data_IF_805335341925
#
_entry.id   IF_805335341925
#
_cell.length_a   1.000
_cell.length_b   1.000
_cell.length_c   1.000
_cell.angle_alpha   90.00
_cell.angle_beta   90.00
_cell.angle_gamma   90.00
#
_symmetry.space_group_name_H-M   'P 1'
#
loop_
_entity.id
_entity.type
_entity.pdbx_description
1 polymer ?
#
# COMPACT_ATOMS: atom_id res chain seq x y z
N UNK A 1 -5.52 -2.06 6.32
CA UNK A 1 -7.06 -2.48 5.49
C UNK A 1 -7.56 -1.33 6.58
N UNK A 2 -8.16 -0.49 5.24
CA UNK A 2 -9.23 0.66 6.23
C UNK A 2 -10.76 0.39 6.31
N UNK A 3 -10.77 -0.11 8.09
CA UNK A 3 -12.01 -0.01 8.91
C UNK A 3 -12.57 1.09 8.74
N UNK A 4 -14.15 1.48 8.90
CA UNK A 4 -14.52 2.14 9.03
C UNK A 4 -15.09 2.17 10.50
N UNK A 5 -15.64 3.65 11.66
CA UNK A 5 -15.47 3.93 12.51
C UNK A 5 -16.06 2.63 13.42
N UNK A 6 -16.85 2.10 12.69
CA UNK A 6 -18.42 0.68 13.14
C UNK A 6 -17.40 -0.47 13.00
N UNK A 7 -16.25 -0.56 12.75
CA UNK A 7 -15.66 -1.80 12.80
C UNK A 7 -15.44 -2.59 11.26
N UNK A 8 -16.28 -2.52 10.75
CA UNK A 8 -16.66 -2.53 8.90
C UNK A 8 -15.98 -2.30 8.17
N UNK A 9 -15.29 -3.17 7.15
CA UNK A 9 -14.87 -3.30 5.92
C UNK A 9 -15.64 -1.94 5.05
N UNK A 10 -14.97 -1.20 4.44
CA UNK A 10 -15.55 0.08 3.66
C UNK A 10 -15.63 -1.09 2.36
N UNK A 11 -16.45 -0.28 1.03
CA UNK A 11 -16.32 -1.21 0.23
C UNK A 11 -15.51 -1.40 -1.30
N UNK A 12 -14.18 -0.18 -0.84
CA UNK A 12 -13.30 -0.73 -1.29
C UNK A 12 -12.31 -1.67 -0.38
N UNK A 13 -12.40 -1.68 0.77
CA UNK A 13 -11.24 -2.71 1.34
C UNK A 13 -12.11 -3.99 1.17
N UNK A 14 -13.32 -4.34 0.90
CA UNK A 14 -13.86 -5.50 0.42
C UNK A 14 -13.46 -6.25 -1.11
N UNK A 15 -13.61 -4.88 -1.65
CA UNK A 15 -13.08 -5.27 -2.89
C UNK A 15 -11.76 -6.01 -3.13
N UNK A 16 -10.97 -5.02 -2.28
CA UNK A 16 -9.22 -5.90 -2.43
C UNK A 16 -9.45 -7.20 -1.67
N UNK A 17 -10.36 -7.22 -0.94
CA UNK A 17 -10.08 -8.56 0.20
C UNK A 17 -10.61 -9.71 -1.33
N UNK A 18 -11.77 -9.39 -1.84
CA UNK A 18 -12.14 -10.46 -3.06
C UNK A 18 -11.15 -10.28 -4.36
N UNK A 19 -10.29 -9.22 -4.14
CA UNK A 19 -9.16 -9.53 -5.42
C UNK A 19 -7.97 -10.26 -5.19
N UNK A 20 -7.71 -10.44 -3.90
CA UNK A 20 -6.32 -10.63 -3.47
C UNK A 20 -7.05 -12.24 -3.37
N UNK A 21 -7.93 -12.42 -3.00
CA UNK A 21 -8.72 -13.95 -2.81
C UNK A 21 -8.34 -14.47 -4.35
N UNK A 22 -8.77 -13.88 -5.37
CA UNK A 22 -8.58 -14.20 -6.41
C UNK A 22 -7.07 -14.22 -6.65
N UNK A 23 -6.21 -13.42 -6.82
CA UNK A 23 -4.86 -13.99 -6.69
C UNK A 23 -4.13 -14.89 -6.41
N UNK A 24 -4.76 -15.06 -5.06
CA UNK A 24 -3.81 -16.01 -4.17
C UNK A 24 -4.24 -17.56 -5.01
N UNK A 25 -5.39 -17.66 -5.00
CA UNK A 25 -6.04 -19.00 -6.14
C UNK A 25 -5.32 -18.92 -7.16
N UNK A 26 -5.03 -17.62 -8.08
CA UNK A 26 -3.85 -18.30 -9.19
C UNK A 26 -2.72 -18.25 -9.33
N UNK A 27 -2.09 -17.32 -8.49
CA UNK A 27 -0.69 -17.47 -8.35
C UNK A 27 -0.16 -18.24 -7.46
N UNK A 28 -0.78 -19.00 -5.99
CA UNK A 28 -0.41 -19.80 -5.75
C UNK A 28 0.58 -19.54 -4.73
N UNK A 29 0.92 -18.19 -4.49
CA UNK A 29 1.90 -17.38 -3.22
C UNK A 29 1.17 -16.52 -2.13
N UNK A 30 1.49 -16.24 -0.97
CA UNK A 30 0.73 -15.63 -0.42
C UNK A 30 0.58 -14.01 -0.89
N UNK A 31 -0.79 -13.88 -0.45
CA UNK A 31 -1.22 -12.66 -1.25
C UNK A 31 -1.56 -11.32 0.45
N UNK A 32 -1.04 -10.63 0.60
CA UNK A 32 -1.05 -9.87 1.52
C UNK A 32 -1.05 -8.07 1.27
N UNK A 33 -2.69 -7.94 2.22
CA UNK A 33 -3.30 -6.95 2.07
C UNK A 33 -2.58 -5.94 2.55
N UNK A 34 -2.28 -4.46 2.36
CA UNK A 34 -0.87 -3.79 3.13
C UNK A 34 -1.73 -2.43 2.82
N UNK A 35 -2.13 -1.91 4.32
CA UNK A 35 -2.59 -0.39 4.19
C UNK A 35 -2.04 0.52 3.78
N UNK A 36 -2.71 1.47 2.75
CA UNK A 36 -1.85 2.30 1.98
C UNK A 36 -2.31 3.63 2.42
N UNK A 37 -3.12 4.23 3.76
CA UNK A 37 -3.29 5.38 4.36
C UNK A 37 -2.50 6.58 4.48
N UNK A 38 -1.51 5.87 4.52
CA UNK A 38 -0.15 6.66 4.90
C UNK A 38 1.12 6.76 3.80
N UNK A 39 0.83 6.02 2.66
CA UNK A 39 1.85 5.89 1.74
C UNK A 39 1.49 7.27 0.43
N UNK A 40 0.64 7.88 0.50
CA UNK A 40 0.40 8.98 -0.39
C UNK A 40 0.75 10.10 0.59
N UNK A 41 0.87 10.61 1.22
CA UNK A 41 1.08 11.01 2.19
C UNK A 41 2.76 10.95 2.24
N UNK A 42 3.41 10.12 2.49
CA UNK A 42 4.61 10.25 2.58
C UNK A 42 5.23 10.58 1.18
N UNK A 43 4.31 10.21 0.33
CA UNK A 43 4.89 9.91 -0.98
C UNK A 43 4.82 11.69 -1.71
N UNK A 44 4.15 12.31 -1.59
CA UNK A 44 4.19 13.45 -1.74
C UNK A 44 5.56 14.40 -0.72
N UNK A 45 5.24 13.92 0.29
CA UNK A 45 6.51 14.54 0.75
C UNK A 45 7.78 14.21 0.15
N UNK A 46 8.04 13.15 0.32
CA UNK A 46 9.28 12.87 -0.19
C UNK A 46 9.58 13.22 -2.31
N UNK A 47 8.41 13.37 -2.71
CA UNK A 47 8.52 13.98 -4.09
C UNK A 47 8.64 15.69 -4.08
N UNK A 48 7.98 16.39 -3.17
CA UNK A 48 8.36 17.54 -2.42
C UNK A 48 9.59 18.12 -2.05
N UNK A 49 10.49 16.83 -1.34
CA UNK A 49 11.91 17.02 -0.76
C UNK A 49 13.04 16.84 -2.21
N UNK A 50 12.31 16.11 -3.26
CA UNK A 50 13.50 15.73 -4.13
C UNK A 50 13.41 16.50 -5.32
N UNK A 51 12.45 17.63 -5.80
CA UNK A 51 12.71 19.16 -6.33
C UNK A 51 12.41 18.09 -8.05
N UNK A 52 11.86 17.44 -8.24
CA UNK A 52 11.47 17.26 -9.47
C UNK A 52 10.00 17.53 -9.77
N UNK A 53 9.84 18.10 -11.37
CA UNK A 53 8.36 18.56 -11.60
C UNK A 53 7.35 17.30 -11.99
N UNK A 54 6.60 17.44 -11.37
CA UNK A 54 5.38 16.32 -11.87
C UNK A 54 5.43 15.41 -13.44
N UNK A 55 5.62 14.31 -13.25
CA UNK A 55 5.17 13.14 -14.27
C UNK A 55 4.23 12.25 -14.05
N UNK A 56 3.15 12.13 -13.94
CA UNK A 56 2.32 11.19 -13.63
C UNK A 56 2.91 9.86 -13.20
N UNK A 57 3.27 9.41 -14.03
CA UNK A 57 4.08 8.33 -14.38
C UNK A 57 4.92 7.93 -13.35
N UNK A 58 5.67 8.89 -12.54
CA UNK A 58 6.77 9.17 -12.03
C UNK A 58 6.12 9.17 -10.44
N UNK A 59 4.78 9.44 -10.03
CA UNK A 59 4.18 9.11 -9.10
C UNK A 59 3.44 7.89 -8.50
N UNK A 60 2.92 7.05 -10.00
CA UNK A 60 2.93 5.70 -9.57
C UNK A 60 3.90 4.89 -9.55
N UNK A 61 5.59 4.65 -9.90
CA UNK A 61 6.18 4.18 -9.13
C UNK A 61 6.81 4.37 -8.11
N UNK A 62 6.76 5.44 -8.00
CA UNK A 62 6.80 5.93 -6.32
C UNK A 62 6.25 5.82 -5.25
N UNK A 63 4.71 5.40 -5.77
CA UNK A 63 4.13 5.09 -4.87
C UNK A 63 4.13 3.69 -4.04
N UNK A 64 4.59 2.88 -5.20
CA UNK A 64 4.58 1.43 -5.32
C UNK A 64 6.09 1.25 -5.00
N UNK A 65 7.38 2.00 -5.10
CA UNK A 65 8.37 1.52 -4.09
C UNK A 65 8.28 2.40 -2.45
N UNK A 66 7.44 3.14 -2.38
CA UNK A 66 7.29 3.74 -1.08
C UNK A 66 6.49 1.99 -0.22
N UNK A 67 5.63 1.99 -0.83
CA UNK A 67 4.24 0.76 -0.36
C UNK A 67 5.64 -0.50 0.04
N UNK A 68 6.26 -1.00 -0.87
CA UNK A 68 7.10 -2.08 -0.59
C UNK A 68 8.14 -1.53 0.45
N UNK A 69 9.00 -0.56 0.41
CA UNK A 69 9.72 -0.08 1.77
C UNK A 69 9.02 0.04 3.02
N UNK A 70 7.92 0.42 2.93
CA UNK A 70 7.12 0.47 4.17
C UNK A 70 6.44 -0.54 4.68
N UNK A 71 6.21 -1.74 3.83
CA UNK A 71 6.11 -3.14 4.15
C UNK A 71 6.95 -4.15 4.45
N UNK A 72 8.46 -3.51 3.71
CA UNK A 72 9.52 -4.18 4.52
C UNK A 72 10.41 -3.94 5.55
N UNK A 73 10.27 -2.84 6.10
CA UNK A 73 10.66 -1.57 7.48
C UNK A 73 9.41 -2.56 8.33
N UNK A 74 8.67 -2.91 8.36
CA UNK A 74 7.63 -3.87 9.11
C UNK A 74 8.07 -4.73 9.65
N UNK A 75 8.48 -5.34 8.63
CA UNK A 75 9.15 -6.78 9.10
C UNK A 75 10.32 -7.02 9.83
N UNK A 76 11.49 -5.24 9.71
CA UNK A 76 12.48 -5.49 10.44
C UNK A 76 12.02 -4.78 12.00
N UNK A 77 10.64 -4.40 11.64
CA UNK A 77 10.18 -3.81 12.90
C UNK A 77 10.00 -4.79 14.19
N UNK A 78 10.06 -6.13 13.72
CA UNK A 78 10.00 -7.07 15.10
C UNK A 78 11.43 -7.25 16.02
N UNK A 79 11.32 -6.62 16.89
CA UNK A 79 12.37 -7.40 17.98
C UNK A 79 11.58 -8.58 18.53
N UNK A 80 12.01 -9.28 18.56
CA UNK A 80 11.63 -10.42 19.51
C UNK A 80 11.53 -9.90 21.05
#
# INVERSE_FOLDING_TARGET
LPTRMNGTLGEEAQRAQAFAAELEAQLRIPVVLWDERLTTVRAERLLREGGKRKRRTSTDVAAATILLQDYLDSLKAEPL
#
